data_IF_952002056844
#
_entry.id   IF_952002056844
#
_cell.length_a   1.000
_cell.length_b   1.000
_cell.length_c   1.000
_cell.angle_alpha   90.00
_cell.angle_beta   90.00
_cell.angle_gamma   90.00
#
_symmetry.space_group_name_H-M   'P 1'
#
loop_
_entity.id
_entity.type
_entity.pdbx_description
1 polymer ?
#
# COMPACT_ATOMS: atom_id res chain seq x y z
N UNK A 1 -4.02 12.07 -3.88
CA UNK A 1 -3.73 10.69 -3.58
C UNK A 1 -3.86 9.82 -2.50
N UNK A 2 -3.33 10.53 -1.44
CA UNK A 2 -3.65 9.76 0.30
C UNK A 2 -4.69 9.65 0.38
N UNK A 3 -6.28 10.79 0.28
CA UNK A 3 -7.04 10.61 0.88
C UNK A 3 -8.16 9.14 0.23
N UNK A 4 -8.25 8.74 -0.61
CA UNK A 4 -8.50 7.39 -1.75
C UNK A 4 -7.82 6.11 -0.83
N UNK A 5 -7.04 6.03 -0.54
CA UNK A 5 -5.79 4.96 0.18
C UNK A 5 -6.57 4.47 1.57
N UNK A 6 -6.93 5.62 2.49
CA UNK A 6 -7.94 5.67 3.55
C UNK A 6 -9.28 4.95 3.08
N UNK A 7 -9.91 5.79 1.98
CA UNK A 7 -10.75 5.39 2.01
C UNK A 7 -11.19 3.60 1.90
N UNK A 8 -9.91 3.02 0.99
CA UNK A 8 -9.65 1.75 0.75
C UNK A 8 -9.49 1.23 1.88
N UNK A 9 -8.49 1.82 2.71
CA UNK A 9 -8.47 0.46 3.75
C UNK A 9 -9.65 0.35 4.77
N UNK A 10 -10.77 1.20 4.99
CA UNK A 10 -11.99 1.48 5.45
C UNK A 10 -13.01 0.35 4.31
N UNK A 11 -13.13 0.81 3.58
CA UNK A 11 -13.87 0.08 2.62
C UNK A 11 -13.69 -1.75 2.28
N UNK A 12 -12.28 -1.84 1.74
CA UNK A 12 -11.78 -3.21 1.71
C UNK A 12 -11.67 -4.14 2.66
N UNK A 13 -11.12 -3.70 3.54
CA UNK A 13 -11.39 -4.88 4.73
C UNK A 13 -12.76 -5.09 5.56
N UNK A 14 -13.72 -4.00 5.70
CA UNK A 14 -15.23 -4.54 6.22
C UNK A 14 -15.99 -5.12 5.16
N UNK A 15 -15.43 -4.82 3.78
CA UNK A 15 -16.36 -5.72 2.61
C UNK A 15 -15.63 -7.29 2.86
N UNK A 16 -14.42 -7.36 2.61
CA UNK A 16 -13.71 -8.70 2.92
C UNK A 16 -13.89 -9.18 3.50
N UNK A 17 -14.42 -8.69 4.70
CA UNK A 17 -14.35 -9.15 6.67
C UNK A 17 -15.56 -9.36 6.61
N UNK A 18 -16.73 -8.38 6.43
CA UNK A 18 -18.14 -8.90 6.98
C UNK A 18 -18.90 -9.80 5.88
N UNK A 19 -18.50 -9.43 4.30
CA UNK A 19 -19.73 -9.71 3.40
C UNK A 19 -19.25 -11.47 2.98
N UNK A 20 -17.56 -12.18 3.30
CA UNK A 20 -17.51 -13.00 3.02
C UNK A 20 -18.17 -13.70 3.55
N UNK A 21 -19.11 -14.79 3.19
CA UNK A 21 -19.53 -16.27 4.24
C UNK A 21 -20.87 -15.87 4.28
N UNK A 22 -21.40 -15.13 3.35
CA UNK A 22 -22.84 -14.70 3.75
C UNK A 22 -24.04 -15.96 4.17
N UNK A 23 -23.93 -16.82 4.21
CA UNK A 23 -24.60 -17.76 4.88
C UNK A 23 -24.44 -18.33 5.78
N UNK A 24 -23.01 -18.42 6.32
CA UNK A 24 -22.56 -18.69 7.71
C UNK A 24 -22.94 -18.24 8.35
N UNK A 25 -22.80 -16.49 8.15
CA UNK A 25 -22.98 -15.50 8.78
C UNK A 25 -24.48 -14.80 9.39
N UNK A 26 -24.98 -14.99 8.32
CA UNK A 26 -26.01 -14.08 8.06
C UNK A 26 -27.55 -15.80 7.80
N UNK A 27 -27.49 -16.62 8.85
CA UNK A 27 -28.69 -17.50 8.30
C UNK A 27 -30.39 -17.54 8.08
N UNK A 28 -30.51 -16.30 8.83
CA UNK A 28 -31.77 -15.30 8.63
C UNK A 28 -32.23 -14.79 7.59
N UNK A 29 -30.76 -14.49 6.80
CA UNK A 29 -30.79 -13.31 5.55
C UNK A 29 -30.83 -14.42 4.50
N UNK A 30 -29.66 -14.79 4.55
CA UNK A 30 -29.10 -16.18 3.24
C UNK A 30 -29.48 -17.52 3.74
N UNK A 31 -30.06 -18.22 2.68
CA UNK A 31 -30.37 -19.44 3.27
C UNK A 31 -28.88 -20.38 2.52
N UNK A 32 -29.03 -21.23 3.17
CA UNK A 32 -27.64 -22.40 2.74
C UNK A 32 -27.79 -22.79 1.21
N UNK A 33 -29.34 -23.28 1.00
CA UNK A 33 -29.34 -23.32 -0.48
C UNK A 33 -29.70 -22.52 -1.52
N UNK A 34 -29.22 -21.26 -1.31
CA UNK A 34 -28.81 -19.80 -2.09
C UNK A 34 -28.27 -20.00 -2.93
N UNK A 35 -28.18 -19.26 -4.03
CA UNK A 35 -26.44 -19.25 -4.94
C UNK A 35 -25.48 -17.81 -3.84
N UNK A 36 -25.74 -17.24 -2.89
CA UNK A 36 -25.25 -16.86 -1.76
C UNK A 36 -24.63 -18.03 -0.48
N UNK A 37 -25.12 -19.30 -0.63
CA UNK A 37 -24.12 -20.53 0.36
C UNK A 37 -23.65 -21.07 -0.48
N UNK A 38 -24.08 -21.25 -1.59
CA UNK A 38 -22.54 -21.84 -2.86
C UNK A 38 -21.68 -21.45 -3.40
N UNK A 39 -22.15 -19.69 -3.46
CA UNK A 39 -20.94 -19.43 -3.63
C UNK A 39 -20.24 -17.91 -2.57
N UNK A 40 -19.10 -18.41 -1.85
CA UNK A 40 -18.94 -18.03 -0.59
C UNK A 40 -18.69 -16.23 -0.62
N UNK A 41 -17.91 -15.96 -2.15
CA UNK A 41 -17.27 -14.66 -2.22
C UNK A 41 -18.24 -13.64 -3.19
N UNK A 42 -19.61 -14.69 -3.65
CA UNK A 42 -19.94 -13.77 -5.02
C UNK A 42 -20.65 -12.54 -4.50
N UNK A 43 -20.97 -12.24 -2.97
CA UNK A 43 -21.63 -10.76 -2.33
C UNK A 43 -20.71 -9.83 -2.85
N UNK A 44 -19.23 -10.15 -1.64
CA UNK A 44 -17.44 -9.42 -2.30
C UNK A 44 -17.37 -8.73 -3.66
N UNK A 45 -17.55 -9.79 -4.14
CA UNK A 45 -17.45 -9.11 -5.93
C UNK A 45 -18.42 -8.11 -6.47
N UNK A 46 -19.56 -8.69 -6.21
CA UNK A 46 -20.81 -7.82 -6.64
C UNK A 46 -20.70 -6.50 -6.21
N UNK A 47 -20.44 -6.59 -5.19
CA UNK A 47 -20.44 -4.94 -4.61
C UNK A 47 -18.80 -4.10 -5.58
N UNK A 48 -17.37 -4.88 -5.19
CA UNK A 48 -16.24 -4.51 -6.04
C UNK A 48 -16.91 -3.88 -7.56
N UNK A 49 -17.86 -4.86 -7.81
CA UNK A 49 -17.91 -4.60 -9.07
C UNK A 49 -18.75 -2.91 -9.77
N UNK A 50 -19.89 -2.74 -8.79
CA UNK A 50 -20.99 -1.72 -8.93
C UNK A 50 -19.97 -0.57 -8.30
N UNK A 51 -19.08 -0.46 -7.73
CA UNK A 51 -18.11 0.42 -7.28
C UNK A 51 -17.62 0.92 -8.52
N UNK A 52 -16.84 0.12 -9.10
CA UNK A 52 -16.14 -0.30 -10.22
C UNK A 52 -16.65 0.70 -11.45
N UNK A 53 -18.11 0.15 -11.79
CA UNK A 53 -19.37 0.95 -12.83
C UNK A 53 -19.59 2.15 -12.52
N UNK A 54 -19.75 2.51 -10.61
CA UNK A 54 -19.58 3.97 -10.41
C UNK A 54 -18.45 4.82 -10.82
N UNK A 55 -17.08 4.02 -10.73
CA UNK A 55 -16.23 5.29 -11.27
C UNK A 55 -15.80 5.23 -12.51
N UNK A 56 -16.47 4.19 -13.35
CA UNK A 56 -16.52 4.41 -15.21
C UNK A 56 -17.44 5.68 -15.08
N UNK A 57 -18.50 5.53 -14.68
CA UNK A 57 -19.71 6.76 -15.04
C UNK A 57 -19.09 7.98 -14.51
N UNK A 58 -18.02 8.20 -13.24
CA UNK A 58 -17.78 9.42 -12.73
C UNK A 58 -16.58 9.74 -13.76
N UNK A 59 -15.90 9.15 -14.56
CA UNK A 59 -14.94 9.20 -15.73
C UNK A 59 -15.39 9.94 -16.53
N UNK A 60 -16.76 9.94 -16.80
CA UNK A 60 -17.30 10.46 -18.10
C UNK A 60 -17.67 12.21 -17.70
N UNK A 61 -17.29 12.67 -16.25
CA UNK A 61 -17.79 13.83 -15.85
C UNK A 61 -16.62 14.53 -15.06
N UNK A 62 -15.24 13.86 -15.49
CA UNK A 62 -13.79 14.28 -15.46
C UNK A 62 -13.86 15.44 -16.40
N UNK A 63 -13.60 16.94 -16.18
CA UNK A 63 -13.21 17.53 -17.36
C UNK A 63 -11.73 17.07 -17.95
N UNK A 64 -11.22 16.94 -19.06
CA UNK A 64 -9.72 16.82 -19.36
C UNK A 64 -8.82 18.14 -19.01
N UNK A 65 -8.22 17.74 -17.90
CA UNK A 65 -7.39 18.82 -17.58
C UNK A 65 -6.13 19.37 -18.65
N UNK A 66 -5.37 18.48 -19.56
CA UNK A 66 -4.87 19.05 -20.07
C UNK A 66 -4.90 19.93 -20.76
N UNK A 67 -4.44 20.90 -20.83
CA UNK A 67 -4.28 22.27 -21.32
C UNK A 67 -2.87 22.11 -22.33
N UNK A 68 -2.72 21.81 -23.42
CA UNK A 68 -1.73 21.42 -24.29
C UNK A 68 -1.73 22.72 -25.04
N UNK A 69 -0.39 23.48 -23.90
CA UNK A 69 0.36 24.85 -25.21
C UNK A 69 0.24 24.36 -26.31
N UNK A 70 -0.87 24.47 -27.35
CA UNK A 70 -0.53 24.55 -29.02
C UNK A 70 0.45 25.78 -28.99
N UNK A 71 1.97 25.80 -29.74
CA UNK A 71 2.43 26.39 -29.93
C UNK A 71 1.75 27.15 -31.20
N UNK A 72 1.24 28.22 -31.17
CA UNK A 72 1.34 29.06 -32.23
C UNK A 72 2.23 29.59 -32.33
N UNK A 73 2.81 28.41 -33.53
CA UNK A 73 3.55 29.13 -34.44
C UNK A 73 3.13 29.05 -35.97
N UNK A 74 1.59 29.15 -35.97
CA UNK A 74 1.35 30.07 -37.81
C UNK A 74 2.03 30.52 -38.00
N UNK A 75 2.88 30.01 -39.10
CA UNK A 75 3.47 30.08 -40.26
C UNK A 75 2.47 29.62 -41.55
N UNK A 76 1.60 30.97 -42.15
CA UNK A 76 0.98 30.80 -43.17
C UNK A 76 0.47 32.34 -44.00
N UNK A 77 2.17 32.78 -44.00
CA UNK A 77 1.07 33.14 -45.82
C UNK A 77 1.08 32.40 -46.53
N UNK A 78 -0.01 31.77 -47.00
CA UNK A 78 -0.49 31.25 -48.60
C UNK A 78 -0.06 29.84 -48.66
N UNK A 79 -1.16 28.80 -48.58
CA UNK A 79 -1.41 28.45 -49.97
C UNK A 79 -0.67 27.35 -50.67
N UNK A 80 -1.66 26.04 -50.58
CA UNK A 80 -1.90 24.95 -51.51
C UNK A 80 -1.16 23.21 -50.90
N UNK A 81 -1.85 22.73 -51.33
CA UNK A 81 -1.81 21.34 -51.21
C UNK A 81 -1.55 20.24 -52.04
N UNK A 82 -0.79 19.28 -51.86
CA UNK A 82 -0.52 18.21 -52.34
C UNK A 82 -0.26 17.18 -51.09
N UNK A 83 -0.85 15.61 -51.38
CA UNK A 83 -0.54 14.65 -50.22
C UNK A 83 0.64 13.84 -50.23
N UNK A 84 1.04 13.05 -49.27
CA UNK A 84 2.11 11.83 -48.72
C UNK A 84 3.22 12.16 -48.42
N UNK A 85 4.22 11.38 -47.75
CA UNK A 85 3.94 10.49 -46.78
C UNK A 85 4.44 10.58 -45.71
N UNK A 86 3.85 9.71 -44.55
CA UNK A 86 4.25 9.18 -43.41
C UNK A 86 5.62 9.26 -43.21
N UNK A 87 6.51 10.23 -42.40
CA UNK A 87 7.55 10.18 -42.08
C UNK A 87 7.97 10.29 -40.73
N UNK A 88 8.05 9.37 -40.04
CA UNK A 88 8.19 8.83 -38.86
C UNK A 88 9.51 9.72 -37.72
N UNK A 89 8.83 11.04 -36.84
CA UNK A 89 9.63 11.97 -36.72
C UNK A 89 9.25 12.43 -34.66
N UNK A 90 8.28 11.71 -34.44
CA UNK A 90 7.57 11.74 -33.18
C UNK A 90 7.78 10.58 -32.11
N UNK A 91 8.46 9.58 -32.34
CA UNK A 91 9.05 8.65 -31.52
C UNK A 91 10.75 8.91 -30.45
N UNK A 92 11.15 9.33 -31.05
CA UNK A 92 12.71 9.61 -30.28
C UNK A 92 12.51 10.84 -29.52
N UNK A 93 11.57 11.85 -29.42
CA UNK A 93 11.76 12.42 -28.07
C UNK A 93 11.62 12.42 -26.85
N UNK A 94 10.16 11.74 -27.27
CA UNK A 94 9.72 10.88 -25.65
C UNK A 94 10.30 9.52 -25.33
N UNK A 95 11.36 8.71 -26.26
CA UNK A 95 12.39 8.15 -26.15
C UNK A 95 13.57 8.54 -24.88
N UNK A 96 14.23 9.96 -25.21
CA UNK A 96 15.12 10.48 -24.78
C UNK A 96 14.44 11.25 -23.11
N UNK A 97 13.36 11.28 -23.37
CA UNK A 97 12.68 12.30 -21.67
C UNK A 97 12.77 11.14 -20.53
N UNK A 98 12.54 9.70 -20.75
CA UNK A 98 12.76 8.70 -20.07
C UNK A 98 14.03 8.17 -20.01
N UNK A 99 14.78 8.26 -20.93
CA UNK A 99 16.37 7.83 -20.31
C UNK A 99 16.72 9.02 -19.42
N UNK A 100 16.44 10.15 -19.55
CA UNK A 100 17.23 10.83 -18.61
C UNK A 100 16.49 10.95 -17.27
N UNK A 101 15.40 10.47 -17.10
CA UNK A 101 14.67 10.17 -15.61
C UNK A 101 15.52 9.33 -15.01
N UNK A 102 16.56 8.06 -15.53
CA UNK A 102 17.32 6.92 -15.11
C UNK A 102 18.49 7.84 -14.64
N UNK A 103 18.76 9.09 -15.42
CA UNK A 103 20.23 9.66 -15.09
C UNK A 103 19.94 10.34 -13.86
N UNK A 104 18.40 11.00 -13.90
CA UNK A 104 18.19 12.19 -12.59
C UNK A 104 18.72 11.36 -10.88
N UNK A 105 19.81 11.36 -10.37
CA UNK A 105 20.55 11.04 -9.59
C UNK A 105 19.46 11.35 -7.95
N UNK A 106 18.91 12.22 -7.90
CA UNK A 106 17.86 12.81 -6.74
C UNK A 106 16.47 12.12 -6.88
N UNK A 107 15.84 11.86 -8.38
CA UNK A 107 14.67 10.92 -8.81
C UNK A 107 14.87 10.01 -8.18
N UNK A 108 16.16 9.21 -8.94
CA UNK A 108 16.56 7.09 -8.91
C UNK A 108 17.17 7.07 -7.16
N UNK A 109 17.75 7.90 -6.26
CA UNK A 109 17.40 7.85 -5.11
C UNK A 109 16.20 7.96 -4.40
N UNK A 110 15.23 8.83 -4.40
CA UNK A 110 13.87 8.88 -3.75
C UNK A 110 13.33 7.89 -4.38
N UNK A 111 13.30 7.14 -5.84
CA UNK A 111 12.40 5.86 -6.02
C UNK A 111 13.11 4.43 -5.14
N UNK A 112 14.38 4.61 -5.22
CA UNK A 112 15.03 3.64 -4.58
C UNK A 112 14.56 3.06 -3.39
N UNK A 113 14.48 4.09 -2.15
CA UNK A 113 14.26 4.55 -0.67
C UNK A 113 12.77 4.17 -0.60
N UNK A 114 12.08 4.98 -1.59
CA UNK A 114 10.45 4.68 -1.75
C UNK A 114 10.34 2.62 -2.19
N UNK A 115 10.65 2.25 -2.77
CA UNK A 115 10.78 1.22 -3.13
C UNK A 115 11.21 -0.27 -1.58
N UNK A 116 11.89 0.52 -0.96
CA UNK A 116 12.50 -0.27 0.08
C UNK A 116 11.22 -0.21 1.24
N UNK A 117 10.88 0.95 1.77
CA UNK A 117 9.59 1.16 2.21
C UNK A 117 7.88 0.54 2.35
N UNK A 118 8.09 0.33 0.54
CA UNK A 118 6.93 -0.55 0.08
C UNK A 118 6.96 -1.27 0.07
N UNK A 119 8.03 -2.44 0.34
CA UNK A 119 8.45 -3.41 0.26
C UNK A 119 8.35 -3.83 2.19
N UNK A 120 8.85 -3.23 2.79
CA UNK A 120 8.94 -3.19 4.26
C UNK A 120 6.90 -3.24 4.51
N UNK A 121 6.43 -2.04 3.96
CA UNK A 121 4.83 -1.95 4.14
C UNK A 121 4.13 -2.98 4.01
N UNK A 122 4.55 -3.62 2.75
CA UNK A 122 3.58 -5.23 2.35
C UNK A 122 4.17 -6.14 2.91
N UNK A 123 5.06 -6.41 3.27
CA UNK A 123 5.52 -7.37 4.30
C UNK A 123 5.12 -7.29 5.87
N UNK A 124 4.92 -5.99 6.07
CA UNK A 124 4.14 -5.74 7.54
C UNK A 124 2.70 -6.08 7.26
N UNK A 125 1.94 -6.06 6.10
CA UNK A 125 0.55 -5.84 6.05
C UNK A 125 0.25 -7.71 6.04
N UNK A 126 1.49 -8.68 5.23
CA UNK A 126 1.43 -9.92 5.44
C UNK A 126 1.84 -10.79 6.59
N UNK A 127 2.55 -9.88 7.26
CA UNK A 127 3.21 -10.52 8.13
C UNK A 127 2.24 -10.53 9.61
N UNK A 128 1.54 -9.00 9.42
CA UNK A 128 0.47 -8.90 10.62
C UNK A 128 -0.90 -9.66 10.26
N UNK A 129 -1.17 -10.30 9.12
CA UNK A 129 -2.58 -10.88 8.76
C UNK A 129 -2.19 -12.28 9.83
N UNK A 130 -0.95 -13.06 9.09
CA UNK A 130 -0.88 -14.24 9.34
C UNK A 130 -0.57 -14.33 10.77
N UNK A 131 0.37 -13.36 11.55
CA UNK A 131 0.29 -13.26 13.03
C UNK A 131 -0.78 -13.16 13.60
N UNK A 132 -1.61 -12.35 13.52
CA UNK A 132 -2.92 -12.15 13.87
C UNK A 132 -3.98 -13.26 14.19
N UNK A 133 -3.99 -13.84 13.45
CA UNK A 133 -4.99 -15.23 13.03
C UNK A 133 -4.29 -17.22 13.68
N UNK A 134 -2.52 -16.62 13.82
CA UNK A 134 -2.01 -17.66 14.54
C UNK A 134 -2.19 -17.77 15.36
N UNK A 135 -2.19 -19.41 16.31
CA UNK A 135 -2.57 -19.60 17.61
C UNK A 135 -1.95 -19.20 18.29
N UNK A 136 -2.37 -19.09 19.38
CA UNK A 136 -1.82 -18.34 20.57
C UNK A 136 -0.46 -19.52 20.96
N UNK A 137 -0.56 -20.74 20.65
CA UNK A 137 0.72 -21.78 21.10
C UNK A 137 1.99 -21.22 20.13
N UNK A 138 1.95 -20.40 19.03
CA UNK A 138 2.80 -20.13 18.18
C UNK A 138 3.05 -18.55 18.19
N UNK A 139 2.36 -18.06 19.22
CA UNK A 139 2.91 -16.69 19.96
C UNK A 139 1.63 -15.50 18.92
N UNK A 140 0.79 -16.08 18.03
CA UNK A 140 -0.05 -15.25 17.70
C UNK A 140 -1.50 -14.88 18.53
N UNK A 141 -2.56 -14.47 18.16
CA UNK A 141 -3.48 -13.44 18.83
C UNK A 141 -4.56 -14.60 18.32
N UNK A 142 -5.07 -15.72 17.82
CA UNK A 142 -6.40 -16.88 17.54
C UNK A 142 -7.00 -16.07 17.18
N UNK A 143 -7.46 -14.30 16.63
CA UNK A 143 -8.36 -13.96 15.73
C UNK A 143 -8.70 -14.45 14.47
N UNK A 144 -10.38 -13.87 14.43
CA UNK A 144 -10.75 -14.34 13.16
C UNK A 144 -10.57 -13.14 12.29
N UNK A 145 -10.89 -14.14 11.06
CA UNK A 145 -11.01 -12.15 9.75
C UNK A 145 -11.46 -11.58 10.17
N UNK A 146 -12.64 -11.49 10.80
CA UNK A 146 -13.66 -10.60 11.68
C UNK A 146 -13.22 -9.36 12.26
N UNK A 147 -12.04 -9.81 13.20
CA UNK A 147 -11.70 -9.19 14.20
C UNK A 147 -10.83 -8.62 13.45
N UNK A 148 -9.88 -8.94 12.20
CA UNK A 148 -8.63 -8.56 12.03
C UNK A 148 -9.19 -7.03 10.90
N UNK A 149 -10.67 -7.38 10.37
CA UNK A 149 -11.01 -6.42 9.48
C UNK A 149 -11.79 -5.43 10.34
N UNK A 150 -12.00 -5.67 11.66
CA UNK A 150 -12.80 -4.75 12.22
C UNK A 150 -11.39 -3.75 12.92
N UNK A 151 -10.55 -4.23 13.22
CA UNK A 151 -9.40 -3.33 13.26
C UNK A 151 -8.47 -2.24 12.54
N UNK A 152 -8.69 -2.97 11.05
CA UNK A 152 -8.34 -2.54 10.00
C UNK A 152 -9.61 -1.00 9.78
N UNK A 153 -10.88 -1.81 9.73
CA UNK A 153 -11.78 -0.66 9.56
C UNK A 153 -11.60 0.32 10.40
N UNK A 154 -11.11 0.04 11.82
CA UNK A 154 -11.65 1.56 12.79
C UNK A 154 -9.64 1.94 12.55
N UNK A 155 -9.05 1.44 12.69
CA UNK A 155 -7.93 2.06 11.80
C UNK A 155 -7.81 3.35 10.87
N UNK A 156 -8.86 2.57 9.88
CA UNK A 156 -8.63 3.43 8.65
C UNK A 156 -9.57 4.31 9.09
N UNK A 157 -11.27 4.49 9.73
CA UNK A 157 -11.50 5.85 10.02
C UNK A 157 -10.68 6.73 10.64
N UNK A 158 -9.85 6.20 11.65
CA UNK A 158 -9.22 7.01 12.81
C UNK A 158 -7.86 7.75 11.58
N UNK A 159 -7.51 6.87 10.65
CA UNK A 159 -6.61 7.67 9.77
C UNK A 159 -7.00 8.39 8.53
N UNK A 160 -8.38 8.44 8.54
CA UNK A 160 -9.32 9.74 7.53
C UNK A 160 -9.09 10.86 8.63
N UNK A 161 -9.52 10.99 9.76
CA UNK A 161 -9.86 12.12 10.51
C UNK A 161 -7.72 12.62 10.37
N UNK A 162 -6.56 11.69 10.79
CA UNK A 162 -5.47 11.76 10.65
C UNK A 162 -5.21 12.83 9.43
N UNK A 163 -5.25 12.04 8.50
CA UNK A 163 -5.63 12.43 6.51
C UNK A 163 -5.94 13.88 6.84
N UNK A 164 -7.32 14.89 7.16
CA UNK A 164 -7.89 15.54 7.09
C UNK A 164 -7.09 16.71 7.86
N UNK A 165 -7.11 16.38 9.19
CA UNK A 165 -6.80 17.44 10.36
C UNK A 165 -5.45 17.51 10.23
N UNK A 166 -4.76 16.52 10.98
CA UNK A 166 -3.48 16.13 11.32
C UNK A 166 -2.17 16.21 10.38
N UNK A 167 -2.49 15.71 8.99
CA UNK A 167 -1.49 15.67 8.25
C UNK A 167 -0.75 16.76 7.56
N UNK A 168 -2.43 17.80 7.56
CA UNK A 168 -1.44 18.78 6.76
C UNK A 168 -0.92 20.02 7.35
N UNK A 169 -1.40 19.97 8.88
CA UNK A 169 -0.18 20.45 9.92
C UNK A 169 0.76 20.02 9.94
N UNK A 170 1.35 18.60 10.34
CA UNK A 170 2.26 18.44 9.88
C UNK A 170 3.17 18.56 8.91
N UNK A 171 2.69 18.38 7.81
CA UNK A 171 3.00 18.64 6.37
C UNK A 171 3.43 19.96 6.01
N UNK A 172 3.22 21.00 6.59
CA UNK A 172 3.63 22.36 7.01
C UNK A 172 4.40 22.81 7.86
N UNK A 173 4.72 22.20 9.21
CA UNK A 173 6.11 22.44 9.59
C UNK A 173 6.77 21.60 9.79
N UNK A 174 7.07 20.38 9.60
CA UNK A 174 8.56 19.99 9.38
C UNK A 174 8.84 19.78 7.99
N UNK A 175 10.10 19.85 7.70
CA UNK A 175 10.50 19.35 6.31
C UNK A 175 10.63 17.81 5.71
N UNK A 176 10.12 17.55 4.72
CA UNK A 176 9.97 15.87 4.40
C UNK A 176 10.84 15.29 4.83
N UNK A 177 11.97 15.38 4.19
CA UNK A 177 13.42 14.22 4.59
C UNK A 177 13.33 14.33 5.90
N UNK A 178 13.10 15.18 7.34
CA UNK A 178 13.27 14.85 8.26
C UNK A 178 12.18 14.87 9.16
N UNK A 179 10.94 14.68 8.43
CA UNK A 179 9.30 13.79 8.53
C UNK A 179 10.08 12.26 8.61
N UNK A 180 10.40 12.17 7.07
CA UNK A 180 10.56 10.49 6.99
C UNK A 180 11.45 9.75 7.90
N UNK A 181 13.02 10.58 8.07
CA UNK A 181 13.90 10.13 9.04
C UNK A 181 13.26 9.67 10.11
N UNK A 182 12.23 10.60 11.06
CA UNK A 182 11.86 10.83 12.34
C UNK A 182 10.63 9.49 11.84
N UNK A 183 9.97 9.27 10.86
CA UNK A 183 8.58 7.89 11.06
C UNK A 183 9.69 6.55 11.02
N UNK A 184 10.74 6.64 10.40
CA UNK A 184 11.96 5.72 9.86
C UNK A 184 12.42 5.00 11.10
N UNK A 185 12.57 5.69 12.22
CA UNK A 185 13.32 5.58 13.67
C UNK A 185 11.76 5.37 14.63
N UNK A 186 10.76 5.85 14.22
CA UNK A 186 9.54 6.04 15.11
C UNK A 186 8.82 4.20 14.62
N UNK A 187 9.22 3.80 13.66
CA UNK A 187 8.85 2.48 13.08
C UNK A 187 9.31 1.41 13.83
N UNK A 188 10.70 1.60 14.25
CA UNK A 188 11.43 0.29 15.03
C UNK A 188 10.99 -0.31 16.03
N UNK A 189 10.66 0.78 17.11
CA UNK A 189 10.15 0.55 18.91
C UNK A 189 8.89 0.32 18.61
N UNK A 190 8.01 0.59 17.32
CA UNK A 190 6.68 0.52 16.90
C UNK A 190 6.37 -0.95 16.69
N UNK A 191 7.09 -1.67 15.69
CA UNK A 191 7.61 -3.11 15.38
C UNK A 191 7.92 -4.28 16.40
N UNK A 192 8.84 -3.40 17.34
CA UNK A 192 9.26 -4.37 18.37
C UNK A 192 8.45 -4.31 19.79
N UNK A 193 7.31 -3.87 19.57
CA UNK A 193 5.70 -4.12 20.25
C UNK A 193 5.40 -4.90 20.07
N UNK A 194 5.29 -5.37 19.05
CA UNK A 194 4.40 -6.23 18.45
C UNK A 194 4.37 -7.74 19.28
N UNK A 195 5.57 -8.07 18.87
CA UNK A 195 5.60 -9.64 19.96
C UNK A 195 5.54 -9.70 21.67
N UNK A 196 5.31 -7.94 22.26
CA UNK A 196 5.09 -8.57 23.33
C UNK A 196 3.52 -8.21 23.53
N UNK A 197 2.69 -8.26 22.42
CA UNK A 197 1.28 -7.90 22.56
C UNK A 197 0.27 -9.11 22.84
N UNK A 198 1.08 -10.45 22.43
CA UNK A 198 0.22 -11.99 23.02
C UNK A 198 0.11 -11.59 24.13
N UNK A 199 1.41 -10.98 25.02
CA UNK A 199 1.06 -11.48 26.68
C UNK A 199 -0.13 -10.32 27.07
N UNK A 200 -0.70 -9.69 26.34
CA UNK A 200 -2.02 -8.87 26.67
C UNK A 200 -3.20 -9.32 26.43
N UNK A 201 -4.41 -9.66 27.23
CA UNK A 201 -5.57 -10.23 27.18
C UNK A 201 -6.71 -9.36 27.16
N UNK A 202 -7.76 -9.80 26.47
CA UNK A 202 -9.14 -8.84 26.62
C UNK A 202 -9.29 -7.50 26.25
N UNK A 203 -9.79 -6.24 26.14
CA UNK A 203 -9.91 -5.05 26.28
C UNK A 203 -8.82 -4.11 25.66
N UNK A 204 -7.76 -4.72 26.71
CA UNK A 204 -6.28 -4.03 26.69
C UNK A 204 -5.74 -4.23 25.70
N UNK A 205 -5.61 -6.01 25.18
CA UNK A 205 -4.73 -6.52 23.86
C UNK A 205 -5.58 -5.64 22.70
N UNK A 206 -6.95 -5.03 22.60
CA UNK A 206 -8.38 -4.88 21.42
C UNK A 206 -7.91 -3.08 21.62
N UNK A 207 -7.31 -2.53 22.37
CA UNK A 207 -7.20 -0.89 22.39
C UNK A 207 -5.24 -1.09 22.30
N UNK A 208 -4.80 -1.61 22.05
CA UNK A 208 -3.32 -1.84 22.22
C UNK A 208 -2.96 -1.94 20.16
N UNK A 209 -3.56 -3.15 20.08
CA UNK A 209 -3.35 -3.67 18.34
C UNK A 209 -4.11 -2.09 17.68
N UNK A 210 -5.62 -1.45 18.09
CA UNK A 210 -5.71 -0.96 17.25
C UNK A 210 -5.06 0.76 17.08
N UNK A 211 -4.68 1.02 18.47
CA UNK A 211 -3.65 2.08 18.40
C UNK A 211 -1.88 1.81 17.91
N UNK A 212 -1.65 0.70 17.95
CA UNK A 212 -0.33 0.34 17.15
C UNK A 212 -0.75 0.41 15.42
N UNK A 213 -1.69 -0.27 15.53
CA UNK A 213 -2.48 -0.70 13.78
C UNK A 213 -2.86 1.06 13.72
N UNK A 214 -3.02 1.78 13.93
CA UNK A 214 -3.55 3.19 13.62
C UNK A 214 -2.35 3.67 13.32
N UNK A 215 -1.33 4.12 14.53
CA UNK A 215 0.08 4.74 14.45
C UNK A 215 0.68 4.01 12.94
N UNK A 216 1.13 2.88 12.73
CA UNK A 216 1.71 2.02 11.87
C UNK A 216 0.85 2.76 10.40
N UNK A 217 -0.22 2.57 10.25
CA UNK A 217 -1.14 3.38 9.22
C UNK A 217 -0.86 4.76 8.68
N UNK A 218 -0.69 5.12 9.53
CA UNK A 218 -0.41 6.83 9.78
C UNK A 218 1.06 7.09 9.28
N UNK A 219 1.97 6.07 9.59
CA UNK A 219 3.31 6.22 9.77
C UNK A 219 3.69 5.76 7.75
N UNK A 220 2.84 4.93 7.75
CA UNK A 220 3.01 4.41 5.70
C UNK A 220 2.13 5.37 5.13
N UNK A 221 1.43 6.05 4.98
CA UNK A 221 0.72 7.10 4.68
C UNK A 221 1.52 8.51 4.65
N UNK A 222 2.17 8.79 5.89
CA UNK A 222 2.55 9.96 5.76
C UNK A 222 3.92 10.06 4.67
N UNK A 223 4.93 8.77 5.07
CA UNK A 223 6.10 8.19 4.10
C UNK A 223 5.44 8.22 2.78
N UNK A 224 4.78 7.69 2.37
CA UNK A 224 3.94 7.16 1.18
C UNK A 224 3.97 8.96 0.75
N UNK A 225 2.80 9.63 1.14
CA UNK A 225 2.49 10.93 0.79
C UNK A 225 4.52 11.98 0.32
N UNK A 226 4.97 11.94 1.43
CA UNK A 226 6.43 12.48 1.23
C UNK A 226 6.93 11.92 0.57
N UNK A 227 7.41 10.80 -0.29
CA UNK A 227 7.80 10.65 -1.54
C UNK A 227 7.50 10.60 -2.57
N UNK A 228 6.15 10.88 -2.91
CA UNK A 228 5.15 11.41 -4.06
C UNK A 228 5.69 12.81 -4.46
N UNK A 229 5.81 13.72 -3.17
CA UNK A 229 6.49 15.49 -3.45
C UNK A 229 7.96 15.03 -3.65
N UNK A 230 7.99 14.42 -2.94
CA UNK A 230 9.98 14.50 -3.02
C UNK A 230 10.38 14.05 -4.74
N UNK A 231 9.71 12.91 -5.18
CA UNK A 231 9.78 12.87 -6.92
C UNK A 231 9.27 13.47 -7.65
N UNK A 232 8.17 14.50 -7.40
CA UNK A 232 7.48 15.16 -8.65
C UNK A 232 8.75 16.71 -8.23
N UNK A 233 9.10 17.07 -7.27
CA UNK A 233 9.96 18.04 -6.97
C UNK A 233 11.44 17.95 -7.74
N UNK A 234 11.34 16.58 -7.76
CA UNK A 234 13.18 16.29 -8.27
C UNK A 234 12.74 16.36 -10.31
N UNK A 235 11.70 16.50 -10.32
CA UNK A 235 11.16 16.59 -12.11
C UNK A 235 10.68 17.50 -12.44
N UNK A 236 10.85 17.58 -13.77
CA UNK A 236 9.68 18.87 -14.39
C UNK A 236 8.56 18.49 -14.82
N UNK A 237 7.83 19.55 -14.80
CA UNK A 237 5.99 19.26 -14.75
C UNK A 237 6.19 18.05 -15.68
N UNK A 238 6.97 18.27 -17.19
CA UNK A 238 6.23 17.56 -18.26
C UNK A 238 6.56 16.06 -17.97
N UNK A 239 7.20 15.85 -17.63
CA UNK A 239 7.95 14.46 -17.47
C UNK A 239 7.50 14.14 -15.75
N UNK A 240 6.69 14.65 -15.10
CA UNK A 240 6.32 14.24 -13.76
C UNK A 240 5.47 12.75 -14.17
N UNK A 241 5.02 12.57 -15.36
CA UNK A 241 3.70 11.39 -15.38
C UNK A 241 4.72 10.28 -15.40
N UNK A 242 5.67 10.35 -16.50
CA UNK A 242 6.44 9.16 -16.78
C UNK A 242 7.49 9.15 -15.29
N UNK A 243 8.08 10.02 -14.43
CA UNK A 243 8.59 9.74 -13.22
C UNK A 243 7.46 8.80 -12.51
N UNK A 244 6.08 9.36 -12.43
CA UNK A 244 5.37 8.81 -11.44
C UNK A 244 4.91 7.15 -11.66
N UNK A 245 4.94 7.12 -12.94
CA UNK A 245 4.38 5.25 -13.82
C UNK A 245 6.01 4.72 -13.54
N UNK A 246 7.15 5.39 -14.19
CA UNK A 246 8.40 4.57 -13.35
C UNK A 246 8.18 3.81 -11.79
N UNK A 247 8.41 5.35 -10.94
CA UNK A 247 8.29 4.81 -9.54
C UNK A 247 7.00 3.84 -9.34
N UNK A 248 5.94 4.07 -9.57
CA UNK A 248 4.89 3.07 -9.09
C UNK A 248 4.91 1.60 -10.00
N UNK A 249 5.61 1.32 -11.49
CA UNK A 249 6.23 0.43 -11.45
C UNK A 249 7.22 -0.71 -11.20
N UNK A 250 8.31 0.06 -10.51
CA UNK A 250 9.07 -0.59 -9.55
C UNK A 250 9.11 -0.93 -8.56
N UNK A 251 8.41 -0.14 -7.98
CA UNK A 251 7.43 -0.26 -6.36
C UNK A 251 6.95 -1.34 -6.89
N UNK A 252 6.08 -1.39 -7.29
CA UNK A 252 5.06 -2.67 -7.76
C UNK A 252 5.47 -3.83 -7.68
N UNK A 253 6.85 -3.86 -8.63
CA UNK A 253 7.69 -5.15 -8.25
C UNK A 253 7.93 -5.84 -6.88
N UNK A 254 8.43 -4.61 -6.32
CA UNK A 254 9.30 -4.74 -5.02
C UNK A 254 7.73 -5.27 -3.67
N UNK A 255 6.56 -5.11 -4.21
CA UNK A 255 5.34 -5.45 -3.35
C UNK A 255 4.97 -6.49 -3.73
N UNK A 256 5.11 -7.00 -4.91
CA UNK A 256 4.80 -8.94 -5.53
C UNK A 256 5.47 -9.53 -4.80
N UNK A 257 6.94 -9.02 -5.08
CA UNK A 257 7.78 -10.07 -3.64
C UNK A 257 7.87 -10.16 -2.38
N UNK A 258 6.94 -9.00 -2.17
CA UNK A 258 7.53 -8.87 -0.66
C UNK A 258 6.21 -9.69 0.43
N UNK A 259 5.14 -10.36 -0.11
CA UNK A 259 4.32 -11.52 0.83
C UNK A 259 4.62 -12.68 1.06
N UNK A 260 5.83 -13.30 -0.03
CA UNK A 260 6.21 -14.23 -0.86
C UNK A 260 7.58 -14.60 0.76
N UNK A 261 8.27 -13.53 0.44
CA UNK A 261 9.15 -13.20 1.28
C UNK A 261 8.92 -13.17 2.67
N UNK A 262 7.85 -12.64 2.82
CA UNK A 262 7.85 -12.05 4.23
C UNK A 262 6.44 -13.55 4.68
N UNK A 263 6.26 -14.70 3.77
CA UNK A 263 5.66 -15.60 4.45
C UNK A 263 6.38 -16.81 4.82
N UNK A 264 7.45 -16.78 3.94
CA UNK A 264 8.63 -18.11 4.19
C UNK A 264 9.28 -17.33 4.93
N UNK A 265 9.37 -16.34 5.91
CA UNK A 265 10.41 -15.86 6.75
C UNK A 265 9.41 -15.91 7.93
N UNK A 266 8.09 -15.95 8.06
CA UNK A 266 7.62 -16.53 9.07
C UNK A 266 7.02 -17.38 9.25
N UNK A 267 7.04 -18.31 8.49
CA UNK A 267 6.73 -19.51 8.64
C UNK A 267 8.25 -20.58 9.51
N UNK A 268 9.16 -20.02 8.23
CA UNK A 268 10.83 -20.81 9.03
C UNK A 268 10.81 -20.27 10.58
N UNK A 269 10.26 -19.04 11.27
CA UNK A 269 10.27 -18.77 12.56
C UNK A 269 9.25 -19.02 13.50
N UNK A 270 7.79 -19.55 12.92
CA UNK A 270 7.28 -20.27 13.36
C UNK A 270 7.78 -22.00 14.02
N UNK A 271 8.10 -22.08 13.02
CA UNK A 271 8.90 -23.99 13.29
C UNK A 271 10.04 -23.81 14.42
N UNK A 272 10.41 -22.49 14.32
CA UNK A 272 11.98 -22.62 15.64
C UNK A 272 11.86 -21.46 16.33
N UNK A 273 10.74 -21.66 17.23
CA UNK A 273 10.52 -20.49 18.69
C UNK A 273 11.71 -20.81 19.66
N UNK A 274 11.71 -22.13 19.71
CA UNK A 274 12.85 -22.03 21.09
C UNK A 274 14.15 -22.65 20.62
N UNK A 275 14.30 -22.49 19.48
CA UNK A 275 15.71 -22.85 18.81
C UNK A 275 16.70 -21.58 18.74
N UNK A 276 18.02 -21.97 19.66
CA UNK A 276 18.97 -20.51 19.71
C UNK A 276 19.35 -20.42 18.22
N UNK A 277 19.64 -18.92 18.01
CA UNK A 277 19.82 -18.17 16.55
C UNK A 277 20.98 -18.59 15.89
N UNK A 278 21.79 -19.21 16.86
CA UNK A 278 23.60 -19.51 16.53
C UNK A 278 23.27 -21.11 16.58
N UNK A 279 23.84 -21.60 15.97
CA UNK A 279 24.06 -23.18 16.15
C UNK A 279 24.92 -23.29 17.36
N UNK A 280 24.52 -23.93 17.93
CA UNK A 280 25.37 -24.23 19.49
C UNK A 280 26.44 -25.11 18.99
N UNK A 281 27.43 -24.66 18.94
CA UNK A 281 29.15 -25.42 19.23
C UNK A 281 28.90 -26.37 20.08
N UNK A 282 27.53 -27.16 20.24
CA UNK A 282 27.43 -27.96 21.37
C UNK A 282 27.79 -29.78 21.01
N UNK A 283 28.27 -29.92 19.87
CA UNK A 283 29.20 -31.27 19.10
C UNK A 283 30.66 -31.61 19.98
N UNK A 284 31.37 -30.81 20.30
CA UNK A 284 32.26 -30.90 21.44
C UNK A 284 32.82 -31.19 22.89
N UNK A 285 31.66 -31.57 23.48
CA UNK A 285 31.68 -32.21 25.00
C UNK A 285 31.01 -33.12 25.47
N UNK A 286 30.82 -34.12 24.12
CA UNK A 286 31.13 -35.73 24.32
C UNK A 286 32.12 -36.89 24.84
N UNK A 287 33.19 -36.24 23.99
CA UNK A 287 34.33 -36.95 24.00
C UNK A 287 35.56 -36.35 24.70
N UNK A 288 35.32 -36.47 26.27
CA UNK A 288 36.03 -36.61 27.15
C UNK A 288 35.82 -37.41 28.31
#
# INVERSE_FOLDING_TARGET
>A
MSSSRGIGLIVGPAIGGYLAQPADKYPGIFSVNSIFGRFLYFLPCLCISLLAIAAVIACFWLPETLHKHTEDTMLNSSTEAVEEPCSDLNAEQSGSGCLSLFTNWPLMSTITVYCIFSLQDMAYAEVFSLWAVSDRKYGGLSFSSQDVGSVLSISGLLLLIYQILIYPLVANSIDPITLVRAIALLTIPLLSSYPFMPALSGSILQLALNCASFLKNSFSVTTMTVFNILMNDAVSQDLRASANGLSVTLMSIFKTIAPAVAGVIFSWAQRRQTAPFLPEATTWCSLC
#
